data_IF_999550026962
#
_entry.id   IF_999550026962
#
_cell.length_a   1.000
_cell.length_b   1.000
_cell.length_c   1.000
_cell.angle_alpha   90.00
_cell.angle_beta   90.00
_cell.angle_gamma   90.00
#
_symmetry.space_group_name_H-M   'P 1'
#
loop_
_entity.id
_entity.type
_entity.pdbx_description
1 polymer ?
#
# COMPACT_ATOMS: atom_id res chain seq x y z
N UNK A 1 14.03 -25.26 -0.70
CA UNK A 1 12.85 -24.62 -1.59
C UNK A 1 13.41 -25.07 -2.99
N UNK A 2 12.76 -25.95 -3.55
CA UNK A 2 12.55 -26.41 -5.03
C UNK A 2 12.25 -25.08 -6.13
N UNK A 3 12.67 -25.60 -7.23
CA UNK A 3 12.43 -24.26 -8.34
C UNK A 3 10.91 -24.38 -8.82
N UNK A 4 10.21 -25.04 -8.36
CA UNK A 4 9.00 -25.31 -8.62
C UNK A 4 8.14 -24.25 -7.18
N UNK A 5 8.46 -24.56 -6.05
CA UNK A 5 8.35 -24.01 -4.62
C UNK A 5 8.80 -22.19 -4.91
N UNK A 6 9.61 -22.06 -5.83
CA UNK A 6 10.26 -20.85 -5.97
C UNK A 6 9.42 -19.99 -6.65
N UNK A 7 9.01 -20.73 -7.92
CA UNK A 7 8.25 -19.92 -8.84
C UNK A 7 6.18 -19.77 -8.36
N UNK A 8 6.45 -20.95 -7.37
CA UNK A 8 4.59 -20.66 -6.68
C UNK A 8 4.67 -19.36 -5.62
N UNK A 9 5.81 -19.62 -5.32
CA UNK A 9 5.62 -18.43 -4.36
C UNK A 9 6.10 -16.61 -4.53
N UNK A 10 6.72 -17.02 -5.80
CA UNK A 10 6.76 -15.97 -6.57
C UNK A 10 5.62 -15.04 -6.95
N UNK A 11 4.69 -16.11 -7.65
CA UNK A 11 3.15 -15.71 -7.77
C UNK A 11 2.39 -15.43 -6.67
N UNK A 12 2.89 -15.55 -5.59
CA UNK A 12 2.05 -15.02 -4.66
C UNK A 12 2.53 -13.72 -3.95
N UNK A 13 4.16 -13.52 -4.02
CA UNK A 13 4.52 -11.62 -4.10
C UNK A 13 3.83 -11.43 -5.01
N UNK A 14 3.03 -11.52 -6.31
CA UNK A 14 3.06 -10.77 -7.88
C UNK A 14 1.47 -10.40 -7.28
N UNK A 15 0.79 -11.07 -6.18
CA UNK A 15 -0.86 -11.32 -6.41
C UNK A 15 -1.02 -10.42 -5.42
N UNK A 16 -0.12 -10.31 -3.97
CA UNK A 16 0.32 -9.84 -3.33
C UNK A 16 -0.10 -8.27 -3.55
N UNK A 17 0.78 -7.75 -4.21
CA UNK A 17 1.56 -6.58 -4.52
C UNK A 17 0.96 -5.56 -5.84
N UNK A 18 -0.38 -6.46 -6.38
CA UNK A 18 -1.33 -6.37 -7.60
C UNK A 18 -2.42 -5.62 -6.31
N UNK A 19 -2.85 -6.13 -5.63
CA UNK A 19 -3.67 -5.99 -4.27
C UNK A 19 -4.10 -5.00 -3.56
N UNK A 20 -2.57 -4.33 -3.35
CA UNK A 20 -2.23 -3.49 -2.68
C UNK A 20 -2.30 -1.84 -3.83
N UNK A 21 -1.68 -2.48 -5.20
CA UNK A 21 -1.97 -1.43 -6.08
C UNK A 21 -3.27 -0.98 -6.29
N UNK A 22 -4.34 -1.72 -6.43
CA UNK A 22 -5.08 -2.51 -7.03
C UNK A 22 -6.39 -0.85 -5.71
N UNK A 23 -5.73 -1.44 -4.67
CA UNK A 23 -6.21 -0.62 -3.33
C UNK A 23 -6.12 0.75 -3.34
N UNK A 24 -4.77 1.19 -3.48
CA UNK A 24 -4.37 2.84 -4.14
C UNK A 24 -5.33 3.38 -5.33
N UNK A 25 -5.42 2.37 -6.10
CA UNK A 25 -6.12 2.98 -7.16
C UNK A 25 -7.33 3.52 -6.84
N UNK A 26 -8.12 2.56 -6.63
CA UNK A 26 -9.43 2.80 -6.11
C UNK A 26 -9.58 3.78 -5.12
N UNK A 27 -9.00 4.40 -4.31
CA UNK A 27 -8.76 5.76 -3.52
C UNK A 27 -8.62 6.53 -4.62
N UNK A 28 -7.34 6.75 -5.49
CA UNK A 28 -7.31 7.78 -6.56
C UNK A 28 -8.33 7.67 -7.47
N UNK A 29 -9.09 6.68 -7.69
CA UNK A 29 -10.36 7.03 -8.63
C UNK A 29 -11.59 7.90 -8.12
N UNK A 30 -11.74 7.43 -6.45
CA UNK A 30 -12.65 8.16 -6.01
C UNK A 30 -12.34 10.03 -5.54
N UNK A 31 -10.70 9.83 -5.38
CA UNK A 31 -10.61 11.47 -5.21
C UNK A 31 -10.61 11.94 -6.85
N UNK A 32 -10.82 11.41 -7.91
CA UNK A 32 -10.49 12.03 -8.72
C UNK A 32 -12.18 12.98 -9.49
N UNK A 33 -13.00 11.97 -8.60
CA UNK A 33 -14.27 11.99 -9.09
C UNK A 33 -14.83 14.10 -8.38
N UNK A 34 -15.91 14.44 -9.09
CA UNK A 34 -16.34 16.08 -8.97
C UNK A 34 -16.44 15.75 -7.20
N UNK A 35 -15.96 17.37 -7.09
CA UNK A 35 -15.91 17.53 -5.42
C UNK A 35 -17.13 18.31 -5.23
N UNK A 36 -17.95 18.64 -6.11
CA UNK A 36 -18.97 19.44 -6.13
C UNK A 36 -20.02 18.48 -6.01
N UNK A 37 -19.92 17.27 -5.89
CA UNK A 37 -21.01 16.55 -5.01
C UNK A 37 -20.94 16.30 -3.91
N UNK A 38 -20.05 17.17 -2.88
CA UNK A 38 -20.34 17.31 -1.69
C UNK A 38 -19.78 16.09 -0.64
N UNK A 39 -20.87 15.98 0.34
CA UNK A 39 -20.87 15.11 1.05
C UNK A 39 -21.04 13.32 0.56
N UNK A 40 -21.57 13.29 -0.62
CA UNK A 40 -21.30 12.18 -1.46
C UNK A 40 -20.00 11.84 -2.08
N UNK A 41 -19.24 13.28 -2.41
CA UNK A 41 -17.55 12.75 -2.74
C UNK A 41 -17.55 12.66 -1.37
N UNK A 42 -17.36 12.94 -0.45
CA UNK A 42 -16.79 12.33 0.44
C UNK A 42 -17.23 11.24 1.22
N UNK A 43 -18.30 10.60 1.11
CA UNK A 43 -18.44 9.45 1.88
C UNK A 43 -18.09 8.10 0.32
N UNK A 44 -18.13 8.70 -0.61
CA UNK A 44 -17.33 7.63 -1.67
C UNK A 44 -15.92 7.48 -1.70
N UNK A 45 -14.92 8.68 -1.14
CA UNK A 45 -13.54 8.47 -0.42
C UNK A 45 -12.99 7.69 0.75
N UNK A 46 -14.32 7.57 1.88
CA UNK A 46 -14.34 6.92 3.16
C UNK A 46 -14.25 5.46 2.77
N UNK A 47 -15.16 5.37 1.75
CA UNK A 47 -15.60 4.01 1.58
C UNK A 47 -14.17 3.37 0.75
N UNK A 48 -13.31 3.58 -0.07
CA UNK A 48 -12.09 3.38 -0.92
C UNK A 48 -10.92 3.76 0.40
N UNK A 49 -10.95 5.00 1.51
CA UNK A 49 -9.71 4.38 2.31
C UNK A 49 -10.52 3.79 3.48
N UNK A 50 -11.82 2.78 3.86
CA UNK A 50 -11.56 1.80 4.66
C UNK A 50 -11.11 0.50 4.10
N UNK A 51 -11.34 0.34 2.62
CA UNK A 51 -11.44 -0.46 1.93
C UNK A 51 -9.57 -1.02 1.68
N UNK A 52 -8.78 0.15 1.78
CA UNK A 52 -7.15 0.88 1.48
C UNK A 52 -6.41 0.12 2.93
N UNK A 53 -7.50 0.61 4.07
CA UNK A 53 -6.73 -0.15 5.17
C UNK A 53 -6.88 -1.37 5.66
N UNK A 54 -7.91 -2.06 5.37
CA UNK A 54 -8.21 -3.10 5.84
C UNK A 54 -7.05 -4.04 4.52
N UNK A 55 -6.86 -4.10 3.36
CA UNK A 55 -5.86 -4.76 2.37
C UNK A 55 -4.74 -4.07 2.50
N UNK A 56 -4.26 -2.66 3.09
CA UNK A 56 -2.82 -2.34 3.92
C UNK A 56 -2.55 -3.66 5.01
N UNK A 57 -3.69 -3.70 6.01
CA UNK A 57 -3.35 -4.62 7.33
C UNK A 57 -2.84 -5.77 6.22
N UNK A 58 -3.57 -6.62 5.99
CA UNK A 58 -3.69 -7.55 4.99
C UNK A 58 -1.59 -7.35 4.08
N UNK A 59 -1.60 -6.41 3.75
CA UNK A 59 -0.19 -5.59 2.83
C UNK A 59 0.74 -6.28 4.44
N UNK A 60 0.57 -5.70 5.48
CA UNK A 60 1.84 -5.87 6.37
C UNK A 60 1.92 -7.24 6.76
N UNK A 61 0.68 -8.04 7.12
CA UNK A 61 0.82 -9.38 7.58
C UNK A 61 1.26 -10.44 6.36
N UNK A 62 0.95 -10.33 5.39
CA UNK A 62 1.71 -11.11 4.25
C UNK A 62 3.09 -11.11 4.15
N UNK A 63 3.79 -9.68 4.16
CA UNK A 63 5.16 -9.28 3.76
C UNK A 63 6.05 -9.78 4.93
N UNK A 64 5.27 -9.30 6.13
CA UNK A 64 6.26 -9.65 7.70
C UNK A 64 5.92 -10.55 8.20
N UNK A 65 5.12 -11.87 8.18
CA UNK A 65 5.21 -12.79 8.75
C UNK A 65 6.74 -13.36 8.22
N UNK A 66 7.10 -14.71 9.47
CA UNK A 66 7.76 -15.38 9.17
C UNK A 66 7.50 -16.47 7.92
N UNK A 67 9.00 -15.91 6.98
CA UNK A 67 8.65 -16.60 5.61
C UNK A 67 8.04 -15.73 4.62
N UNK A 68 7.83 -14.50 5.20
CA UNK A 68 6.87 -13.58 4.14
C UNK A 68 8.03 -12.80 3.22
N UNK A 69 8.18 -11.93 2.82
CA UNK A 69 8.69 -11.70 1.46
C UNK A 69 10.15 -10.58 1.90
N UNK A 70 9.74 -10.25 3.36
CA UNK A 70 11.30 -9.73 4.08
C UNK A 70 12.08 -10.40 4.83
N UNK A 71 11.54 -11.21 5.19
CA UNK A 71 12.03 -12.82 5.96
C UNK A 71 12.96 -13.07 4.89
N UNK A 72 12.48 -13.35 4.07
CA UNK A 72 12.80 -14.54 2.61
C UNK A 72 14.35 -13.54 1.85
N UNK A 73 13.86 -11.74 1.27
CA UNK A 73 14.99 -11.16 0.95
C UNK A 73 16.07 -11.26 1.76
N UNK A 74 16.15 -10.65 3.08
CA UNK A 74 16.98 -10.52 3.97
C UNK A 74 17.86 -12.18 4.01
N UNK A 75 17.01 -13.34 3.96
CA UNK A 75 18.03 -14.80 3.83
C UNK A 75 17.99 -14.86 2.65
N UNK A 76 18.09 -14.61 1.35
CA UNK A 76 18.59 -14.46 -0.01
C UNK A 76 19.98 -13.58 0.23
N UNK A 77 19.55 -12.20 0.59
CA UNK A 77 20.47 -11.29 0.09
C UNK A 77 21.02 -10.76 1.71
N UNK A 78 21.83 -11.30 2.41
CA UNK A 78 21.46 -10.04 3.72
C UNK A 78 21.65 -8.62 3.66
N UNK A 79 22.56 -8.17 2.86
CA UNK A 79 22.84 -7.10 2.56
C UNK A 79 21.56 -6.26 2.24
N UNK A 80 20.28 -6.47 2.24
CA UNK A 80 18.97 -6.03 2.31
C UNK A 80 18.26 -5.72 3.95
N UNK A 81 19.02 -6.19 4.64
CA UNK A 81 18.47 -6.35 5.79
C UNK A 81 17.89 -4.61 6.14
N UNK A 82 18.72 -3.87 6.30
CA UNK A 82 18.61 -2.34 6.50
C UNK A 82 17.50 -2.34 5.57
N UNK A 83 17.35 -2.27 4.23
CA UNK A 83 16.18 -1.84 3.79
C UNK A 83 14.97 -2.49 3.84
N UNK A 84 14.65 -3.80 4.31
CA UNK A 84 13.72 -4.62 4.58
C UNK A 84 12.83 -3.75 5.81
N UNK A 85 14.16 -3.62 6.96
CA UNK A 85 14.18 -3.12 8.17
C UNK A 85 13.26 -1.62 8.20
N UNK A 86 13.51 -0.60 7.27
CA UNK A 86 13.09 0.22 6.45
C UNK A 86 11.70 0.66 6.19
N UNK A 87 11.64 -0.64 5.41
CA UNK A 87 10.15 -1.03 5.25
C UNK A 87 9.10 -1.25 5.99
N UNK A 88 9.33 -2.16 7.09
CA UNK A 88 8.62 -2.11 8.08
C UNK A 88 8.63 -0.88 8.87
N UNK A 89 9.22 -0.03 9.03
CA UNK A 89 9.11 0.98 9.88
C UNK A 89 7.98 2.26 9.11
N UNK A 90 8.15 1.70 8.09
CA UNK A 90 7.68 2.54 7.11
C UNK A 90 5.79 2.50 6.61
N UNK A 91 5.80 0.92 6.68
CA UNK A 91 4.20 0.41 7.30
C UNK A 91 3.59 1.27 8.46
N UNK A 92 4.14 1.25 9.79
CA UNK A 92 3.80 1.67 10.96
C UNK A 92 3.30 3.23 10.67
N UNK A 93 4.14 4.16 10.30
CA UNK A 93 3.81 5.31 9.56
C UNK A 93 2.39 5.70 8.77
N UNK A 94 2.76 4.37 7.26
CA UNK A 94 1.58 4.62 6.45
C UNK A 94 0.56 4.25 6.96
N UNK A 95 0.19 3.21 8.18
CA UNK A 95 -1.31 2.47 8.86
C UNK A 95 -1.82 3.85 9.52
N UNK A 96 -0.84 4.84 10.40
CA UNK A 96 -0.87 5.51 10.84
C UNK A 96 -1.73 6.76 10.09
N UNK A 97 -1.21 7.30 8.74
CA UNK A 97 -1.35 7.64 8.00
C UNK A 97 -2.72 7.58 7.38
N UNK A 98 -3.35 6.01 7.02
CA UNK A 98 -4.01 5.87 6.78
C UNK A 98 -5.30 6.12 7.38
N UNK A 99 -4.97 5.43 8.76
CA UNK A 99 -5.95 5.94 10.19
C UNK A 99 -6.69 7.43 10.27
N UNK A 100 -5.62 8.09 10.54
CA UNK A 100 -5.95 9.56 9.99
C UNK A 100 -6.45 10.12 9.52
N UNK A 101 -6.00 9.71 8.21
CA UNK A 101 -6.83 10.07 6.54
C UNK A 101 -8.37 9.94 6.96
N UNK A 102 -8.69 8.13 7.07
CA UNK A 102 -9.72 7.65 7.26
C UNK A 102 -11.19 8.27 8.44
N UNK A 103 -10.66 9.01 9.65
CA UNK A 103 -11.12 9.83 10.49
C UNK A 103 -11.46 11.03 9.75
N UNK A 104 -10.34 11.82 9.22
CA UNK A 104 -10.91 13.14 8.57
C UNK A 104 -12.07 13.13 7.93
N UNK A 105 -12.18 12.13 6.97
CA UNK A 105 -13.33 11.64 5.99
C UNK A 105 -14.95 11.44 6.80
N UNK A 106 -14.47 10.50 8.30
CA UNK A 106 -15.78 10.00 8.38
C UNK A 106 -16.41 10.51 9.99
N UNK A 107 -15.20 11.40 10.38
CA UNK A 107 -15.64 11.82 11.64
C UNK A 107 -15.40 13.36 11.47
N UNK A 108 -14.36 13.57 10.72
CA UNK A 108 -14.23 15.58 10.37
C UNK A 108 -15.18 15.72 10.39
N UNK A 109 -15.17 17.19 10.35
CA UNK A 109 -16.97 18.23 10.77
C UNK A 109 -17.49 18.46 9.33
N UNK A 110 -18.57 18.78 8.99
CA UNK A 110 -19.32 18.39 7.95
C UNK A 110 -19.02 19.85 6.70
N UNK A 111 -18.47 20.89 7.31
CA UNK A 111 -17.83 22.06 6.59
C UNK A 111 -16.52 22.28 6.74
N UNK A 112 -15.73 20.95 6.64
CA UNK A 112 -14.62 20.86 6.13
C UNK A 112 -14.42 20.75 4.83
N UNK A 113 -13.74 21.49 4.69
CA UNK A 113 -12.57 22.43 3.32
C UNK A 113 -12.47 21.04 2.87
N UNK A 114 -13.14 20.73 1.97
CA UNK A 114 -12.90 19.27 1.08
C UNK A 114 -12.23 19.06 0.00
N UNK A 115 -11.47 20.61 -0.45
CA UNK A 115 -9.82 20.59 -1.33
C UNK A 115 -8.77 20.26 -0.45
N UNK A 116 -8.64 20.72 0.63
CA UNK A 116 -8.00 20.15 2.19
C UNK A 116 -7.73 19.20 2.17
N UNK A 117 -9.08 17.91 2.63
CA UNK A 117 -9.35 17.28 2.52
C UNK A 117 -8.94 16.04 1.25
N UNK A 118 -8.73 16.85 0.44
CA UNK A 118 -8.58 15.93 -1.62
C UNK A 118 -7.47 16.06 -1.24
N UNK A 119 -6.27 17.24 -1.02
CA UNK A 119 -4.74 17.33 -1.35
C UNK A 119 -4.48 16.34 -0.01
N UNK A 120 -5.11 16.16 1.10
CA UNK A 120 -4.32 15.43 2.09
C UNK A 120 -4.22 13.89 1.51
N UNK A 121 -5.75 13.48 1.11
CA UNK A 121 -5.66 11.94 0.48
C UNK A 121 -4.71 11.63 -0.66
N UNK A 122 -4.35 12.70 -1.45
CA UNK A 122 -3.82 12.78 -2.30
C UNK A 122 -2.33 12.71 -2.25
N UNK A 123 -1.95 13.28 -1.35
CA UNK A 123 -0.53 13.10 -0.71
C UNK A 123 -0.41 11.77 0.48
N UNK A 124 -0.79 11.25 0.89
CA UNK A 124 -1.10 9.89 1.30
C UNK A 124 -1.10 8.71 0.17
N UNK A 125 -1.95 8.88 -0.68
CA UNK A 125 -1.66 8.03 -2.36
C UNK A 125 -0.47 8.08 -2.96
N UNK A 126 0.48 9.25 -2.93
CA UNK A 126 1.99 9.58 -3.28
C UNK A 126 2.92 8.67 -2.44
N UNK A 127 2.78 8.93 -0.80
CA UNK A 127 3.76 7.69 -0.25
C UNK A 127 3.13 6.76 -0.20
N UNK A 128 2.21 5.81 -0.20
CA UNK A 128 1.44 4.31 -0.75
C UNK A 128 2.41 4.27 -1.83
N UNK A 129 2.20 4.70 -3.13
CA UNK A 129 2.91 4.63 -4.35
C UNK A 129 5.00 4.50 -3.76
N UNK A 130 5.35 5.22 -3.56
CA UNK A 130 6.86 5.29 -3.07
C UNK A 130 6.90 4.05 -2.46
N UNK A 131 6.13 3.82 -1.15
CA UNK A 131 6.67 2.46 -0.69
C UNK A 131 6.83 1.48 -1.33
N UNK A 132 5.48 1.19 -2.53
CA UNK A 132 5.38 -0.26 -3.21
C UNK A 132 6.60 -0.01 -4.07
N UNK A 133 6.42 1.41 -4.57
CA UNK A 133 7.99 1.07 -5.54
C UNK A 133 9.48 0.50 -4.97
N UNK A 134 9.76 0.85 -3.54
CA UNK A 134 11.00 0.55 -2.66
C UNK A 134 10.45 -0.76 -2.38
N UNK A 135 9.32 -1.19 -2.26
CA UNK A 135 9.52 -2.62 -1.91
C UNK A 135 9.61 -3.62 -3.41
N UNK A 136 9.15 -3.04 -3.98
CA UNK A 136 9.48 -3.99 -5.99
C UNK A 136 10.94 -3.69 -6.05
N UNK A 137 12.13 -2.55 -5.47
CA UNK A 137 13.26 -2.76 -5.67
C UNK A 137 13.90 -3.42 -4.70
N UNK A 138 13.61 -3.82 -3.77
CA UNK A 138 13.78 -4.89 -3.07
C UNK A 138 13.78 -6.60 -3.41
N UNK A 139 12.57 -6.68 -4.08
CA UNK A 139 12.69 -7.75 -4.04
C UNK A 139 13.23 -7.99 -6.09
N UNK A 140 13.46 -6.79 -6.47
CA UNK A 140 14.12 -7.06 -7.84
C UNK A 140 15.53 -7.45 -7.70
N UNK A 141 16.51 -6.58 -6.50
CA UNK A 141 17.77 -6.84 -5.81
C UNK A 141 17.71 -7.95 -5.07
N UNK A 142 16.71 -9.11 -4.59
CA UNK A 142 16.92 -10.22 -3.83
C UNK A 142 16.66 -11.32 -4.78
N UNK A 143 15.93 -11.25 -5.95
CA UNK A 143 15.53 -12.38 -6.74
C UNK A 143 16.20 -12.11 -8.20
N UNK A 144 16.50 -10.94 -8.72
CA UNK A 144 16.49 -10.37 -9.87
C UNK A 144 15.60 -10.62 -10.90
N UNK A 145 14.10 -10.40 -10.63
CA UNK A 145 13.21 -10.54 -10.37
C UNK A 145 11.92 -9.27 -10.66
N UNK A 146 12.03 -8.97 -11.89
CA UNK A 146 11.12 -8.16 -12.21
C UNK A 146 9.23 -8.13 -11.51
N UNK A 147 8.89 -7.57 -10.63
CA UNK A 147 7.49 -7.95 -10.28
C UNK A 147 6.66 -6.61 -10.53
N UNK A 148 7.34 -5.99 -10.80
CA UNK A 148 6.78 -4.33 -11.22
C UNK A 148 5.58 -4.30 -12.72
N UNK A 149 4.21 -4.87 -12.61
CA UNK A 149 3.45 -4.56 -13.35
C UNK A 149 3.16 -5.05 -14.83
N UNK A 150 2.47 -5.91 -15.29
CA UNK A 150 2.52 -5.98 -16.32
C UNK A 150 0.73 -5.11 -16.72
N UNK A 151 0.74 -4.41 -17.37
CA UNK A 151 -0.59 -3.51 -17.84
C UNK A 151 -0.84 -2.80 -16.39
#
# INVERSE_FOLDING_TARGET
MTGEDFAAYLKQVRAHRAELRDAVRRVEDALSSPIAQGGAWRTRVAVALTELSRDFEDHIHLTERPGGIYDSAKSAAPRLAATAERLVGEHVGLQEAIAACLEAYTTGPDDADLATLREGATGLVGQLVRHRQRGGDLVYEAYDVDIGGQG
#
